data_IF_424827406451
#
_entry.id   IF_424827406451
#
_cell.length_a   1.000
_cell.length_b   1.000
_cell.length_c   1.000
_cell.angle_alpha   90.00
_cell.angle_beta   90.00
_cell.angle_gamma   90.00
#
_symmetry.space_group_name_H-M   'P 1'
#
loop_
_entity.id
_entity.type
_entity.pdbx_description
1 polymer ?
#
# COMPACT_ATOMS: atom_id res chain seq x y z
N UNK A 1 -6.20 -2.89 9.64
CA UNK A 1 -6.18 -4.00 8.44
C UNK A 1 -4.43 -3.82 8.23
N UNK A 2 -3.64 -5.49 8.30
CA UNK A 2 -2.44 -5.90 8.78
C UNK A 2 -1.42 -4.93 7.43
N UNK A 3 -0.46 -4.56 7.96
CA UNK A 3 1.11 -4.86 7.35
C UNK A 3 0.78 -5.45 5.97
N UNK A 4 0.91 -6.81 6.36
CA UNK A 4 1.00 -8.03 4.90
C UNK A 4 -0.24 -7.88 4.19
N UNK A 5 -1.27 -7.69 4.63
CA UNK A 5 -3.05 -7.65 3.79
C UNK A 5 -2.36 -6.21 2.72
N UNK A 6 -2.18 -5.32 3.44
CA UNK A 6 -1.81 -4.01 2.26
C UNK A 6 -0.75 -4.60 1.40
N UNK A 7 0.11 -4.93 1.46
CA UNK A 7 1.49 -5.38 0.63
C UNK A 7 0.79 -5.98 -0.12
N UNK A 8 0.42 -7.35 0.36
CA UNK A 8 -0.41 -8.43 -0.77
C UNK A 8 -1.63 -8.10 -1.53
N UNK A 9 -2.44 -7.00 -0.97
CA UNK A 9 -3.28 -6.21 -2.11
C UNK A 9 -2.93 -5.32 -2.97
N UNK A 10 -1.91 -5.18 -2.42
CA UNK A 10 -1.02 -4.28 -3.38
C UNK A 10 -0.19 -5.05 -4.69
N UNK A 11 0.45 -5.65 -4.20
CA UNK A 11 0.72 -6.78 -5.47
C UNK A 11 0.00 -7.64 -6.20
N UNK A 12 -0.69 -7.98 -5.63
CA UNK A 12 -2.30 -8.33 -6.79
C UNK A 12 -2.98 -7.58 -7.40
N UNK A 13 -3.02 -6.16 -7.03
CA UNK A 13 -3.21 -5.36 -8.15
C UNK A 13 -2.46 -4.70 -8.61
N UNK A 14 -1.04 -5.08 -8.97
CA UNK A 14 0.06 -4.81 -10.13
C UNK A 14 0.37 -4.03 -9.67
N UNK A 15 0.65 -3.35 -8.69
CA UNK A 15 1.86 -2.51 -8.16
C UNK A 15 2.86 -3.74 -7.78
N UNK A 16 4.22 -2.34 -7.53
CA UNK A 16 5.42 -3.62 -7.91
C UNK A 16 6.30 -2.77 -7.32
N UNK A 17 6.93 -3.46 -6.03
CA UNK A 17 7.69 -2.74 -4.87
C UNK A 17 9.01 -2.36 -5.78
N UNK A 18 9.66 -1.46 -5.16
CA UNK A 18 10.40 -0.34 -6.15
C UNK A 18 11.92 -0.32 -5.24
N UNK A 19 11.90 0.24 -4.10
CA UNK A 19 12.52 0.56 -3.20
C UNK A 19 12.31 0.81 -1.52
N UNK A 20 13.02 -0.26 -0.87
CA UNK A 20 12.72 0.33 0.52
C UNK A 20 14.25 0.97 1.21
N UNK A 21 14.07 2.09 2.32
CA UNK A 21 14.60 2.67 2.77
C UNK A 21 14.41 2.85 4.16
N UNK A 22 15.03 1.95 5.20
CA UNK A 22 14.31 1.61 7.10
C UNK A 22 13.37 0.88 6.87
N UNK A 23 12.34 1.69 7.56
CA UNK A 23 10.93 0.99 7.48
C UNK A 23 10.26 1.47 6.63
N UNK A 24 10.36 2.28 5.68
CA UNK A 24 9.78 2.75 4.28
C UNK A 24 9.84 2.30 3.16
N UNK A 25 8.52 1.44 3.15
CA UNK A 25 8.81 0.84 1.37
C UNK A 25 8.34 1.46 0.41
N UNK A 26 7.92 1.45 -0.94
CA UNK A 26 7.50 2.17 -2.09
C UNK A 26 7.33 1.36 -2.50
N UNK A 27 5.84 1.22 -3.25
CA UNK A 27 4.92 0.39 -4.27
C UNK A 27 4.88 1.51 -5.63
N UNK A 28 4.96 0.84 -7.06
CA UNK A 28 4.24 2.21 -8.00
C UNK A 28 3.56 0.91 -8.97
N UNK A 29 2.42 1.69 -9.49
CA UNK A 29 1.63 0.98 -10.56
C UNK A 29 2.53 1.86 -12.09
N UNK A 30 3.00 1.07 -12.90
CA UNK A 30 3.52 1.83 -14.11
C UNK A 30 4.52 3.00 -13.88
N UNK A 31 3.88 4.43 -14.40
CA UNK A 31 5.16 5.26 -14.14
C UNK A 31 5.02 6.30 -13.47
N UNK A 32 3.65 6.92 -12.66
CA UNK A 32 2.72 7.88 -12.37
C UNK A 32 2.51 8.03 -11.15
N UNK A 33 2.40 6.25 -11.30
CA UNK A 33 1.23 5.89 -9.45
C UNK A 33 2.18 5.70 -8.37
N UNK A 34 2.41 5.71 -7.13
CA UNK A 34 3.05 5.51 -6.20
C UNK A 34 1.89 5.34 -4.94
N UNK A 35 2.42 4.60 -4.14
CA UNK A 35 2.42 4.24 -2.58
C UNK A 35 3.39 4.18 -1.99
N UNK A 36 3.93 5.00 -0.53
CA UNK A 36 4.40 4.61 0.66
C UNK A 36 3.87 4.07 1.71
N UNK A 37 4.73 2.98 1.73
CA UNK A 37 4.23 2.36 3.48
C UNK A 37 5.52 2.21 4.23
N UNK A 38 4.88 2.38 5.44
CA UNK A 38 5.87 2.17 6.46
C UNK A 38 5.57 0.82 7.02
N UNK A 39 6.75 -0.22 6.54
CA UNK A 39 6.32 -1.49 6.79
C UNK A 39 7.41 -2.06 7.90
N UNK A 40 7.01 -1.68 9.34
CA UNK A 40 8.08 -2.17 10.68
C UNK A 40 7.84 -3.49 10.59
N UNK A 41 6.58 -3.85 10.97
CA UNK A 41 6.50 -5.57 10.91
C UNK A 41 4.77 -5.78 10.15
N UNK A 42 4.91 -7.17 9.77
CA UNK A 42 4.17 -7.54 8.62
C UNK A 42 2.77 -7.34 9.40
N UNK A 43 3.09 -7.81 10.35
CA UNK A 43 1.25 -8.04 11.64
C UNK A 43 1.15 -6.46 11.93
N UNK A 44 1.89 -5.78 12.20
CA UNK A 44 1.18 -4.60 12.50
C UNK A 44 0.30 -3.59 11.90
N UNK A 45 -0.46 -3.02 12.41
CA UNK A 45 -1.77 -2.16 12.03
C UNK A 45 -0.93 -0.95 11.23
N UNK A 46 -1.68 -0.88 9.90
CA UNK A 46 -1.47 0.16 8.58
C UNK A 46 -1.52 1.35 9.51
N UNK A 47 -0.64 2.49 9.67
CA UNK A 47 -1.34 3.89 10.32
C UNK A 47 -2.51 4.10 9.65
N UNK A 48 -3.34 4.69 10.30
CA UNK A 48 -4.46 5.27 9.18
C UNK A 48 -4.50 6.29 8.70
N UNK A 49 -3.28 7.32 8.58
CA UNK A 49 -2.98 8.04 7.28
C UNK A 49 -2.48 7.56 6.23
N UNK A 50 -1.86 6.40 6.80
CA UNK A 50 -0.92 6.13 4.88
C UNK A 50 -1.91 5.36 4.64
N UNK A 51 -3.06 4.12 5.56
CA UNK A 51 -3.91 3.83 4.97
C UNK A 51 -4.70 4.48 4.01
N UNK A 52 -5.41 5.86 4.37
CA UNK A 52 -5.97 6.76 3.71
C UNK A 52 -5.38 7.44 2.18
N UNK A 53 -4.24 7.72 2.46
CA UNK A 53 -3.46 8.08 1.29
C UNK A 53 -3.44 7.10 0.18
N UNK A 54 -3.10 5.62 0.79
CA UNK A 54 -3.42 4.76 -0.02
C UNK A 54 -4.76 3.87 -0.94
N UNK A 55 -5.43 4.49 0.17
CA UNK A 55 -7.33 4.99 -0.72
C UNK A 55 -7.18 5.46 -1.38
N UNK A 56 -6.80 6.14 -1.32
CA UNK A 56 -6.97 7.73 -2.21
C UNK A 56 -6.46 7.51 -3.52
N UNK A 57 -4.76 6.88 -3.63
CA UNK A 57 -4.37 6.59 -4.77
C UNK A 57 -4.99 5.59 -5.36
N UNK A 58 -5.35 4.64 -4.72
CA UNK A 58 -5.65 2.90 -5.38
C UNK A 58 -6.82 3.66 -5.90
N UNK A 59 -7.52 4.29 -5.40
CA UNK A 59 -9.64 4.93 -6.00
C UNK A 59 -9.01 5.49 -7.51
N UNK A 60 -7.89 6.81 -7.79
CA UNK A 60 -7.25 6.89 -8.16
C UNK A 60 -7.01 6.62 -9.60
N UNK A 61 -6.68 5.36 -9.74
CA UNK A 61 -6.30 4.32 -10.62
C UNK A 61 -7.21 3.39 -10.72
N UNK A 62 -8.94 3.82 -9.92
CA UNK A 62 -9.81 2.92 -10.18
C UNK A 62 -9.54 1.14 -9.58
N UNK A 63 -9.04 1.49 -8.58
CA UNK A 63 -8.50 0.60 -7.33
C UNK A 63 -9.50 0.72 -6.52
N UNK A 64 -10.53 -0.42 -6.09
CA UNK A 64 -10.99 -0.03 -4.40
C UNK A 64 -10.60 -1.26 -3.67
N UNK A 65 -9.64 -0.18 -2.32
CA UNK A 65 -9.60 -1.33 -0.89
C UNK A 65 -10.58 -1.44 -0.13
N UNK A 66 -11.47 -2.95 -0.59
CA UNK A 66 -12.66 -2.95 0.27
C UNK A 66 -12.09 -3.56 1.72
N UNK A 67 -13.30 -2.65 2.42
CA UNK A 67 -13.26 -2.85 3.94
C UNK A 67 -13.51 -4.23 4.34
N UNK A 68 -12.80 -5.09 4.61
CA UNK A 68 -12.60 -6.30 5.20
C UNK A 68 -13.23 -6.24 6.36
N UNK A 69 -14.68 -6.02 6.75
CA UNK A 69 -15.31 -6.13 8.35
C UNK A 69 -14.64 -7.63 8.93
#
# INVERSE_FOLDING_TARGET
>A
MKVRELVSFLERSGFTHVRTHGSHATYKLGRSTRIGLVVNHPNDEVDPVVLSNARRTLRSVGIELGDRT
#
